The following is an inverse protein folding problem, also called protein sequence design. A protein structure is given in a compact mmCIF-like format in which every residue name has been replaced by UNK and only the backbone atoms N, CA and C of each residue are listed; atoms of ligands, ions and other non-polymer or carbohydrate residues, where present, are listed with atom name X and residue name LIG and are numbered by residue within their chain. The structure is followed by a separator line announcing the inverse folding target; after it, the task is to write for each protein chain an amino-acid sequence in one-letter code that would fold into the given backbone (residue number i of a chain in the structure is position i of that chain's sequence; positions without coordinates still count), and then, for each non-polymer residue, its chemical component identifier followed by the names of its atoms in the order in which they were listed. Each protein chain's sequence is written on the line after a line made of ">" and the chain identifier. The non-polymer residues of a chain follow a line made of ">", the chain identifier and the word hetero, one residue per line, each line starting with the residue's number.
data_IF_100297376028
#
_entry.id   IF_100297376028
#
_cell.length_a   1.000
_cell.length_b   1.000
_cell.length_c   1.000
_cell.angle_alpha   90.00
_cell.angle_beta   90.00
_cell.angle_gamma   90.00
#
_symmetry.space_group_name_H-M   'P 1'
#
loop_
_entity.id
_entity.type
_entity.pdbx_description
1 polymer ?
#
# COMPACT_ATOMS: atom_id res chain seq x y z
N UNK A 1 11.76 -47.43 25.26
CA UNK A 1 12.85 -47.36 23.90
C UNK A 1 12.69 -46.90 22.88
N UNK A 2 11.54 -46.21 22.50
CA UNK A 2 11.12 -46.00 20.83
C UNK A 2 12.15 -44.58 20.15
N UNK A 3 12.38 -43.71 21.10
CA UNK A 3 13.44 -42.73 20.91
C UNK A 3 14.68 -43.33 20.00
N UNK A 4 15.40 -44.41 20.56
CA UNK A 4 16.70 -45.36 20.30
C UNK A 4 16.36 -46.02 18.89
N UNK A 5 15.18 -46.34 18.90
CA UNK A 5 14.72 -47.01 17.24
C UNK A 5 14.48 -45.68 16.01
N UNK A 6 14.31 -44.46 16.55
CA UNK A 6 13.88 -43.64 15.70
C UNK A 6 15.52 -43.33 15.00
N UNK A 7 16.44 -42.92 15.55
CA UNK A 7 17.88 -42.52 15.89
C UNK A 7 18.14 -43.95 14.80
N UNK A 8 18.19 -44.72 14.54
CA UNK A 8 18.26 -45.70 13.77
C UNK A 8 18.10 -46.16 12.28
N UNK A 9 16.96 -45.41 12.27
CA UNK A 9 15.83 -45.26 11.14
C UNK A 9 16.28 -43.61 10.28
N UNK A 10 17.42 -42.76 11.07
CA UNK A 10 17.93 -41.62 10.82
C UNK A 10 16.67 -40.40 10.89
N UNK A 11 15.67 -40.18 11.53
CA UNK A 11 14.71 -39.75 11.84
C UNK A 11 15.05 -39.11 13.12
N UNK A 12 15.19 -38.00 13.02
CA UNK A 12 15.90 -37.12 14.67
C UNK A 12 14.21 -36.19 15.22
N UNK A 13 13.63 -36.76 15.46
CA UNK A 13 12.34 -35.81 15.90
C UNK A 13 12.28 -34.31 16.52
N UNK A 14 13.63 -34.17 17.08
CA UNK A 14 13.87 -33.03 17.97
C UNK A 14 14.84 -32.29 17.93
N UNK A 15 15.05 -31.34 17.04
CA UNK A 15 15.91 -30.02 16.76
C UNK A 15 16.15 -29.15 18.62
N UNK A 16 17.30 -29.37 19.28
CA UNK A 16 17.08 -28.85 20.33
C UNK A 16 18.70 -27.43 19.97
N UNK A 17 17.83 -26.40 19.55
CA UNK A 17 18.51 -25.21 19.37
C UNK A 17 18.31 -24.68 20.40
N UNK A 18 19.52 -23.28 20.89
CA UNK A 18 19.44 -22.27 21.87
C UNK A 18 18.23 -21.23 21.00
N UNK A 19 17.24 -20.95 21.86
CA UNK A 19 16.16 -19.88 22.05
C UNK A 19 17.14 -18.55 22.51
N UNK A 20 17.26 -17.64 21.96
CA UNK A 20 17.48 -16.20 22.29
C UNK A 20 16.45 -15.53 22.49
N UNK A 21 16.57 -15.21 23.97
CA UNK A 21 15.45 -14.26 24.74
C UNK A 21 15.67 -12.91 24.67
N UNK A 22 16.22 -12.42 24.54
CA UNK A 22 17.05 -11.22 24.69
C UNK A 22 18.25 -10.59 24.21
N UNK A 23 18.11 -9.42 23.04
CA UNK A 23 19.37 -8.80 22.48
C UNK A 23 19.47 -8.17 23.13
N UNK A 24 20.87 -7.27 23.95
CA UNK A 24 21.45 -6.28 24.15
C UNK A 24 22.29 -5.67 23.07
N UNK A 25 21.56 -4.22 22.58
CA UNK A 25 22.20 -3.64 21.57
C UNK A 25 22.37 -2.09 22.08
N UNK A 26 23.33 -1.67 22.24
CA UNK A 26 23.38 -0.03 21.85
C UNK A 26 22.80 0.57 23.86
N UNK A 27 22.60 0.22 24.74
CA UNK A 27 22.12 0.45 26.27
C UNK A 27 20.45 0.10 25.93
N UNK A 28 20.32 -0.69 24.89
CA UNK A 28 18.59 -1.11 24.56
C UNK A 28 18.39 -2.55 24.46
N UNK A 29 17.68 -3.09 25.53
CA UNK A 29 16.77 -5.07 25.34
C UNK A 29 15.88 -4.77 24.78
N UNK A 30 16.11 -5.58 23.21
CA UNK A 30 15.23 -5.64 22.25
C UNK A 30 14.71 -7.12 21.92
N UNK A 31 13.37 -7.60 22.09
CA UNK A 31 12.83 -8.77 21.87
C UNK A 31 13.67 -9.32 20.47
N UNK A 32 13.38 -10.89 20.35
CA UNK A 32 14.05 -10.91 19.11
C UNK A 32 13.37 -10.89 17.83
N UNK A 33 11.99 -10.82 17.82
CA UNK A 33 10.61 -10.56 16.96
C UNK A 33 11.12 -9.47 15.97
N UNK A 34 11.77 -8.32 16.99
CA UNK A 34 12.25 -7.00 16.53
C UNK A 34 13.27 -6.71 15.25
N UNK A 35 14.14 -8.02 15.22
CA UNK A 35 15.33 -8.40 14.45
C UNK A 35 14.87 -9.23 13.27
N UNK A 36 12.78 -9.66 12.88
CA UNK A 36 12.72 -10.21 12.06
C UNK A 36 11.81 -9.51 11.28
N UNK A 37 11.59 -8.29 11.76
CA UNK A 37 10.90 -7.38 10.93
C UNK A 37 11.35 -7.05 9.45
N UNK A 38 10.52 -7.49 8.46
CA UNK A 38 10.70 -7.17 7.13
C UNK A 38 10.92 -5.71 6.36
N UNK A 39 11.61 -5.62 5.27
CA UNK A 39 11.56 -3.92 4.96
C UNK A 39 10.36 -3.73 4.56
N UNK A 40 9.58 -4.43 4.23
CA UNK A 40 7.96 -4.47 3.47
C UNK A 40 7.00 -4.26 4.40
N UNK A 41 7.12 -4.71 5.20
CA UNK A 41 6.19 -4.07 7.23
C UNK A 41 6.69 -2.93 7.44
N UNK A 42 7.76 -2.48 7.23
CA UNK A 42 8.25 -1.57 7.23
C UNK A 42 7.79 -0.15 6.24
N UNK A 43 8.47 -0.51 5.20
CA UNK A 43 7.75 0.60 3.90
C UNK A 43 6.21 0.76 4.18
N UNK A 44 5.79 -0.19 4.47
CA UNK A 44 3.75 0.21 4.45
C UNK A 44 3.63 0.60 5.54
N UNK A 45 4.14 0.59 6.83
CA UNK A 45 3.59 1.14 8.16
C UNK A 45 4.16 2.67 8.05
N UNK A 46 5.27 2.56 6.96
CA UNK A 46 5.90 4.43 6.82
C UNK A 46 4.58 4.89 6.04
N UNK A 47 4.62 4.08 4.77
CA UNK A 47 3.44 4.79 3.97
C UNK A 47 1.85 5.12 4.60
N UNK A 48 1.79 4.33 5.31
CA UNK A 48 0.22 4.33 5.82
C UNK A 48 0.61 5.61 6.92
N UNK A 49 1.68 5.92 7.49
CA UNK A 49 2.06 7.11 8.04
C UNK A 49 1.95 8.48 7.84
N UNK A 50 2.42 8.46 6.41
CA UNK A 50 2.37 9.69 5.36
C UNK A 50 1.21 9.85 4.40
N UNK A 51 0.29 8.68 4.34
CA UNK A 51 -1.01 8.87 3.83
C UNK A 51 -2.04 9.84 5.32
N UNK A 52 -1.55 9.53 6.61
CA UNK A 52 -2.25 9.74 7.56
C UNK A 52 -2.40 11.37 7.74
N UNK A 53 -0.69 11.73 7.62
CA UNK A 53 -0.43 12.87 7.58
C UNK A 53 -0.70 14.25 6.33
N UNK A 54 -0.87 13.68 5.53
CA UNK A 54 -1.53 13.99 4.09
C UNK A 54 -3.24 14.38 3.94
N UNK A 55 -3.45 13.35 4.81
CA UNK A 55 -5.26 13.04 5.05
C UNK A 55 -5.85 14.42 6.14
N UNK A 56 -4.89 14.52 6.97
CA UNK A 56 -5.15 15.61 8.37
C UNK A 56 -4.84 17.01 7.51
N UNK A 57 -3.66 17.17 6.14
CA UNK A 57 -3.21 18.41 5.87
C UNK A 57 -4.20 19.12 4.95
N UNK A 58 -5.15 18.03 4.02
CA UNK A 58 -6.11 18.38 3.19
C UNK A 58 -7.23 18.65 4.16
N UNK A 59 -7.51 18.04 4.79
CA UNK A 59 -8.74 18.26 5.62
C UNK A 59 -8.66 19.51 6.49
N UNK A 60 -7.48 20.56 7.03
CA UNK A 60 -7.68 21.75 7.39
C UNK A 60 -6.92 22.44 6.36
N UNK A 61 -7.20 22.30 4.79
CA UNK A 61 -6.79 22.53 4.06
C UNK A 61 -5.75 23.96 4.04
N UNK A 62 -4.50 22.86 4.64
CA UNK A 62 -3.10 23.30 4.71
C UNK A 62 -2.16 22.85 3.65
N UNK A 63 -1.70 23.53 2.20
CA UNK A 63 -0.67 22.92 1.25
C UNK A 63 0.36 22.60 2.01
N UNK A 64 0.65 21.45 1.73
CA UNK A 64 2.17 20.47 2.02
C UNK A 64 2.25 20.25 0.69
N UNK A 65 3.32 19.28 1.04
CA UNK A 65 4.42 18.98 -0.51
C UNK A 65 3.61 17.38 -0.82
N UNK A 66 2.65 16.90 0.39
CA UNK A 66 2.29 15.56 0.09
C UNK A 66 0.45 16.11 -0.18
N UNK A 67 0.00 17.35 0.21
CA UNK A 67 -1.03 17.51 -0.02
C UNK A 67 -1.70 18.09 -1.32
N UNK A 68 -0.77 18.39 -2.00
CA UNK A 68 -0.82 19.52 -3.15
C UNK A 68 -1.72 18.93 -4.14
N UNK A 69 -1.38 17.58 -4.75
CA UNK A 69 -1.40 16.91 -5.95
C UNK A 69 -2.96 16.58 -5.59
N UNK A 70 -3.15 15.87 -4.45
CA UNK A 70 -4.53 15.54 -3.81
C UNK A 70 -5.51 16.50 -4.14
N UNK A 71 -5.40 18.04 -3.02
CA UNK A 71 -5.83 18.97 -3.39
C UNK A 71 -6.44 19.68 -4.72
N UNK A 72 -5.37 19.62 -6.02
CA UNK A 72 -5.69 19.62 -7.18
C UNK A 72 -6.87 18.52 -7.94
N UNK A 73 -5.97 17.35 -7.82
CA UNK A 73 -7.28 16.18 -8.28
C UNK A 73 -8.60 16.65 -7.77
N UNK A 74 -8.94 16.62 -6.43
CA UNK A 74 -10.36 16.28 -5.84
C UNK A 74 -11.16 17.88 -6.60
N UNK A 75 -10.29 18.73 -6.78
CA UNK A 75 -10.57 20.28 -7.01
C UNK A 75 -11.30 19.96 -8.93
N UNK A 76 -10.33 19.53 -9.59
CA UNK A 76 -10.84 18.90 -10.90
C UNK A 76 -11.43 18.32 -10.72
N UNK A 77 -12.22 16.98 -9.91
CA UNK A 77 -13.07 15.81 -9.93
C UNK A 77 -14.42 16.46 -9.35
N UNK A 78 -14.21 17.82 -8.65
CA UNK A 78 -15.85 19.10 -8.07
C UNK A 78 -15.83 19.39 -9.15
N UNK A 79 -15.29 20.03 -9.71
CA UNK A 79 -15.57 20.85 -11.33
C UNK A 79 -16.20 20.17 -12.62
N UNK A 80 -15.57 18.90 -12.64
CA UNK A 80 -16.09 18.23 -13.81
C UNK A 80 -17.45 18.19 -13.32
N UNK A 81 -17.67 17.36 -11.91
CA UNK A 81 -19.25 16.71 -11.27
C UNK A 81 -20.15 17.95 -11.86
N UNK A 82 -19.48 18.96 -11.23
CA UNK A 82 -20.59 20.38 -11.47
C UNK A 82 -20.87 20.38 -12.72
N UNK A 83 -20.57 20.50 -13.52
CA UNK A 83 -20.08 20.42 -15.54
C UNK A 83 -20.81 19.60 -15.65
N UNK A 84 -20.44 18.42 -15.14
CA UNK A 84 -21.81 17.15 -15.44
C UNK A 84 -23.18 17.37 -15.66
N UNK A 85 -23.63 17.60 -14.21
CA UNK A 85 -24.79 18.41 -14.10
C UNK A 85 -25.58 19.87 -14.56
N UNK A 86 -24.30 20.69 -14.72
CA UNK A 86 -24.84 22.09 -14.88
C UNK A 86 -24.62 22.11 -16.87
N UNK A 87 -24.14 21.02 -17.76
CA UNK A 87 -24.12 20.41 -18.99
C UNK A 87 -23.29 21.56 -20.19
N UNK A 88 -22.30 22.00 -19.06
CA UNK A 88 -21.19 23.01 -19.55
C UNK A 88 -20.46 21.90 -20.21
N UNK A 89 -19.94 22.25 -21.69
CA UNK A 89 -19.03 21.64 -22.42
C UNK A 89 -17.62 22.10 -22.34
N UNK A 90 -16.84 21.42 -21.67
CA UNK A 90 -15.07 21.00 -21.26
C UNK A 90 -14.04 20.13 -22.12
N UNK A 91 -13.74 20.23 -22.53
CA UNK A 91 -12.35 19.59 -23.35
C UNK A 91 -12.25 18.18 -22.47
N UNK A 92 -12.10 18.19 -21.42
CA UNK A 92 -11.61 17.05 -19.98
C UNK A 92 -13.60 16.73 -19.70
N UNK A 93 -14.70 17.42 -19.85
CA UNK A 93 -15.98 17.17 -19.59
C UNK A 93 -16.50 15.73 -20.74
N UNK A 94 -16.28 16.37 -21.84
CA UNK A 94 -16.44 15.67 -22.93
C UNK A 94 -16.29 13.93 -22.63
N UNK A 95 -14.74 13.77 -21.93
CA UNK A 95 -14.59 12.63 -21.81
C UNK A 95 -15.51 11.43 -20.61
N UNK A 96 -15.75 12.52 -19.84
CA UNK A 96 -16.46 11.59 -19.06
C UNK A 96 -18.01 11.61 -19.17
N UNK A 97 -18.49 12.69 -20.04
CA UNK A 97 -20.04 12.75 -20.50
C UNK A 97 -20.30 11.29 -21.22
N UNK A 98 -18.74 11.40 -22.32
CA UNK A 98 -19.10 9.71 -23.25
C UNK A 98 -19.19 8.35 -22.07
N UNK A 99 -17.79 8.55 -20.99
CA UNK A 99 -18.26 7.38 -19.83
C UNK A 99 -19.39 7.46 -19.11
N UNK A 100 -19.95 8.26 -19.20
CA UNK A 100 -21.10 8.26 -18.13
C UNK A 100 -22.67 7.57 -19.30
N UNK A 101 -22.17 8.04 -20.76
CA UNK A 101 -22.88 7.30 -21.57
C UNK A 101 -22.95 5.98 -21.83
N UNK A 102 -21.73 5.29 -21.67
CA UNK A 102 -21.40 3.89 -21.71
C UNK A 102 -20.76 3.24 -20.43
N UNK A 103 -21.90 2.97 -19.76
CA UNK A 103 -21.43 2.31 -18.11
C UNK A 103 -20.20 0.71 -18.18
N UNK A 104 -20.68 0.60 -19.31
CA UNK A 104 -19.66 -0.75 -19.68
C UNK A 104 -17.77 -0.69 -19.14
N UNK A 105 -17.68 0.99 -20.27
CA UNK A 105 -16.55 0.80 -20.38
C UNK A 105 -15.35 1.09 -19.29
N UNK A 106 -16.19 1.47 -17.98
CA UNK A 106 -15.49 2.16 -16.82
C UNK A 106 -15.14 0.03 -15.81
N UNK A 107 -16.09 -0.79 -16.27
CA UNK A 107 -16.17 -1.95 -15.74
C UNK A 107 -14.76 -2.93 -16.58
N UNK A 108 -14.66 -2.60 -17.98
CA UNK A 108 -13.32 -3.11 -18.44
C UNK A 108 -12.32 -2.90 -17.94
N UNK A 109 -12.20 -1.28 -17.28
CA UNK A 109 -10.92 -0.85 -16.90
C UNK A 109 -10.61 -1.23 -15.83
N UNK A 110 -11.55 -1.46 -14.60
CA UNK A 110 -11.51 -1.55 -13.58
C UNK A 110 -11.04 -2.86 -13.37
N UNK A 111 -11.47 -3.98 -13.81
CA UNK A 111 -10.80 -5.61 -13.87
C UNK A 111 -9.25 -5.34 -14.35
N UNK A 112 -8.48 -4.52 -15.19
CA UNK A 112 -7.37 -5.00 -15.41
C UNK A 112 -6.11 -3.99 -14.97
N UNK A 113 -6.71 -3.30 -13.64
CA UNK A 113 -5.89 -2.46 -12.79
C UNK A 113 -5.28 -3.05 -11.54
N UNK A 114 -5.76 -4.02 -11.24
CA UNK A 114 -4.62 -5.19 -9.92
C UNK A 114 -3.64 -5.46 -10.69
N UNK A 115 -3.28 -5.74 -11.70
CA UNK A 115 -2.02 -6.10 -12.36
C UNK A 115 -0.56 -5.24 -13.33
N UNK A 116 -1.19 -3.96 -13.06
CA UNK A 116 0.13 -3.07 -13.51
C UNK A 116 0.53 -2.18 -12.54
N UNK A 117 0.81 -2.57 -11.42
CA UNK A 117 1.46 -1.71 -11.02
C UNK A 117 2.92 -2.49 -9.88
N UNK A 118 3.37 -3.43 -10.53
CA UNK A 118 4.61 -4.13 -10.23
C UNK A 118 5.54 -4.80 -11.66
N UNK A 119 5.32 -4.02 -12.40
CA UNK A 119 6.40 -4.21 -14.06
C UNK A 119 6.81 -3.01 -14.63
N UNK A 120 7.14 -1.65 -14.14
CA UNK A 120 7.47 -0.31 -14.31
C UNK A 120 8.29 -0.08 -13.75
N UNK A 121 9.65 -0.59 -13.37
CA UNK A 121 10.56 0.60 -12.87
C UNK A 121 11.45 -0.49 -13.51
N UNK A 122 12.27 0.40 -14.50
CA UNK A 122 12.61 -0.19 -14.84
C UNK A 122 12.94 0.43 -16.61
N UNK A 123 13.63 1.43 -17.08
CA UNK A 123 13.75 1.90 -18.07
C UNK A 123 13.36 3.61 -18.21
N UNK A 124 14.63 4.50 -18.54
CA UNK A 124 15.07 5.35 -17.88
C UNK A 124 14.55 7.05 -17.20
#
# INVERSE_FOLDING_TARGET
>A
SESALLNMLGVTPFSSGLVVRQVYDDGTLYSPEVLDMTTEELRKRFLSGVRNVASVSLAIKYPTLASVAHSLATGLQNMLGIAAVADVSFKEAETIKAYIADPSKITCQCHLLPVQLHSSAGGE
#
